data_IF_704988842726
#
_entry.id   IF_704988842726
#
_cell.length_a   1.000
_cell.length_b   1.000
_cell.length_c   1.000
_cell.angle_alpha   90.00
_cell.angle_beta   90.00
_cell.angle_gamma   90.00
#
_symmetry.space_group_name_H-M   'P 1'
#
loop_
_entity.id
_entity.type
_entity.pdbx_description
1 polymer ?
#
# COMPACT_ATOMS: atom_id res chain seq x y z
N UNK A 1 2.58 -38.00 45.34
CA UNK A 1 3.76 -38.26 44.99
C UNK A 1 3.50 -38.40 43.82
N UNK A 2 4.39 -37.23 43.09
CA UNK A 2 4.48 -36.14 42.07
C UNK A 2 5.38 -36.61 41.22
N UNK A 3 5.71 -37.16 39.91
CA UNK A 3 6.64 -37.42 39.02
C UNK A 3 7.01 -36.31 37.82
N UNK A 4 7.19 -34.90 38.14
CA UNK A 4 7.47 -34.24 36.69
C UNK A 4 8.08 -35.08 35.93
N UNK A 5 7.95 -34.58 34.49
CA UNK A 5 8.32 -34.72 33.01
C UNK A 5 9.04 -33.55 32.71
N UNK A 6 9.98 -32.70 32.81
CA UNK A 6 10.39 -31.86 32.25
C UNK A 6 10.55 -31.55 30.94
N UNK A 7 10.28 -30.88 30.01
CA UNK A 7 10.31 -30.56 28.75
C UNK A 7 11.30 -29.80 28.42
N UNK A 8 12.46 -29.69 28.39
CA UNK A 8 13.55 -28.71 27.81
C UNK A 8 13.31 -28.38 26.66
N UNK A 9 13.44 -27.87 25.99
CA UNK A 9 13.52 -27.21 24.61
C UNK A 9 15.23 -26.23 24.65
N UNK A 10 16.04 -27.12 23.87
CA UNK A 10 17.06 -26.59 23.44
C UNK A 10 17.05 -25.62 22.42
N UNK A 11 17.50 -24.38 22.62
CA UNK A 11 17.62 -23.37 21.38
C UNK A 11 18.51 -23.50 20.64
N UNK A 12 18.51 -23.55 19.49
CA UNK A 12 19.31 -23.40 17.94
C UNK A 12 19.66 -21.63 18.08
N UNK A 13 20.94 -21.91 18.28
CA UNK A 13 21.87 -20.59 17.56
C UNK A 13 21.75 -20.95 16.33
N UNK A 14 20.90 -20.01 15.32
CA UNK A 14 21.24 -19.96 13.97
C UNK A 14 22.14 -18.89 13.79
N UNK A 15 23.43 -19.10 13.41
CA UNK A 15 24.73 -17.96 12.81
C UNK A 15 23.83 -16.91 11.66
N UNK A 16 24.15 -16.15 11.66
CA UNK A 16 24.09 -15.27 11.10
C UNK A 16 24.66 -15.43 9.31
N UNK A 17 24.35 -15.78 8.25
CA UNK A 17 24.74 -15.39 7.36
C UNK A 17 23.57 -14.70 6.41
N UNK A 18 24.90 -13.23 6.26
CA UNK A 18 24.18 -11.80 5.83
C UNK A 18 23.58 -12.32 4.00
N UNK A 19 22.57 -12.00 3.95
CA UNK A 19 22.39 -11.84 2.45
C UNK A 19 22.93 -10.82 1.51
N UNK A 20 23.63 -11.19 0.85
CA UNK A 20 24.72 -10.69 -0.32
C UNK A 20 23.67 -9.83 -1.05
N UNK A 21 23.38 -8.26 -1.06
CA UNK A 21 22.72 -7.77 -2.17
C UNK A 21 22.82 -7.75 -3.26
N UNK A 22 21.89 -8.32 -3.88
CA UNK A 22 21.86 -8.29 -5.29
C UNK A 22 21.82 -7.10 -5.71
N UNK A 23 22.76 -6.35 -6.28
CA UNK A 23 22.56 -4.43 -7.22
C UNK A 23 21.96 -4.90 -8.51
N UNK A 24 20.64 -5.02 -8.35
CA UNK A 24 19.62 -4.57 -9.89
C UNK A 24 20.07 -3.22 -10.36
N UNK A 25 21.33 -3.48 -11.30
CA UNK A 25 21.02 -2.67 -12.59
C UNK A 25 19.92 -2.04 -13.41
N UNK A 26 19.21 -0.99 -12.99
CA UNK A 26 18.49 -0.77 -13.64
C UNK A 26 18.90 0.30 -15.53
N UNK A 27 18.72 -0.21 -16.21
CA UNK A 27 18.78 -0.19 -17.28
C UNK A 27 17.76 1.23 -18.35
N UNK A 28 17.98 2.17 -18.03
CA UNK A 28 17.15 2.99 -18.71
C UNK A 28 17.63 3.86 -19.80
N UNK A 29 16.87 3.69 -21.15
CA UNK A 29 17.47 4.36 -22.01
C UNK A 29 19.17 4.09 -22.64
N UNK A 30 19.51 3.11 -22.98
CA UNK A 30 21.06 2.39 -22.58
C UNK A 30 22.17 3.55 -21.95
N UNK A 31 21.73 4.12 -21.19
CA UNK A 31 22.29 4.71 -19.75
C UNK A 31 22.76 4.18 -18.67
N UNK A 32 23.91 3.05 -18.39
CA UNK A 32 24.12 3.12 -16.86
C UNK A 32 24.73 4.05 -15.96
N UNK A 33 23.10 4.28 -15.23
CA UNK A 33 23.74 4.96 -13.96
C UNK A 33 24.09 4.40 -12.74
N UNK A 34 25.08 4.73 -12.46
CA UNK A 34 25.76 4.48 -11.00
C UNK A 34 24.98 5.64 -9.65
N UNK A 35 24.39 4.43 -9.24
CA UNK A 35 24.16 5.11 -7.95
C UNK A 35 25.07 5.84 -7.31
N UNK A 36 24.98 6.57 -6.83
CA UNK A 36 26.45 6.68 -5.59
C UNK A 36 25.92 6.76 -4.33
N UNK A 37 26.76 5.82 -3.40
CA UNK A 37 26.60 5.00 -1.72
C UNK A 37 26.27 6.44 -1.49
N UNK A 38 25.29 6.43 -0.45
CA UNK A 38 24.88 7.52 1.00
C UNK A 38 26.16 7.49 1.96
N UNK A 39 27.21 8.30 2.11
CA UNK A 39 28.10 8.47 2.44
C UNK A 39 28.12 8.10 4.25
N UNK A 40 29.08 7.32 4.96
CA UNK A 40 29.01 7.13 6.11
C UNK A 40 29.11 8.51 7.24
N UNK A 41 27.93 9.05 7.79
CA UNK A 41 28.71 9.89 8.74
C UNK A 41 28.89 10.04 9.92
N UNK A 42 30.21 9.74 10.58
CA UNK A 42 30.67 9.39 11.76
C UNK A 42 30.37 10.64 12.88
N UNK A 43 30.23 10.00 13.38
CA UNK A 43 30.10 11.10 14.47
C UNK A 43 31.26 11.84 15.19
N UNK A 44 31.46 13.19 14.70
CA UNK A 44 32.18 13.80 16.03
C UNK A 44 31.74 14.95 16.59
N UNK A 45 31.34 15.19 17.92
CA UNK A 45 30.57 16.16 18.78
C UNK A 45 31.78 17.57 18.44
N UNK A 46 31.08 18.69 18.67
CA UNK A 46 31.62 20.07 19.34
C UNK A 46 30.45 20.97 18.86
N UNK A 47 30.54 21.80 19.66
CA UNK A 47 30.04 23.45 19.84
C UNK A 47 30.56 24.06 19.26
N UNK A 48 29.61 24.79 17.83
CA UNK A 48 30.00 26.72 17.97
C UNK A 48 29.46 27.19 16.54
N UNK A 49 28.13 28.12 16.91
CA UNK A 49 27.79 28.85 16.04
C UNK A 49 28.10 29.80 15.15
N UNK A 50 27.62 30.77 14.59
CA UNK A 50 27.10 30.68 13.16
C UNK A 50 27.56 31.48 11.74
N UNK A 51 28.09 31.52 11.02
CA UNK A 51 28.20 32.55 10.14
C UNK A 51 27.88 31.98 8.66
N UNK A 52 26.77 32.89 8.18
CA UNK A 52 26.26 33.54 6.66
C UNK A 52 27.05 32.98 5.81
N UNK A 53 26.86 32.77 4.47
CA UNK A 53 26.63 33.74 3.21
C UNK A 53 26.21 32.93 2.21
N UNK A 54 25.03 32.96 1.25
CA UNK A 54 24.64 32.85 0.25
C UNK A 54 25.84 32.15 -1.02
N UNK A 55 25.68 31.34 -1.39
CA UNK A 55 26.38 30.99 -2.87
C UNK A 55 25.13 30.48 -4.07
N UNK A 56 24.43 31.36 -4.95
CA UNK A 56 24.16 31.40 -5.93
C UNK A 56 24.90 30.30 -6.81
N UNK A 57 24.54 29.10 -7.12
CA UNK A 57 24.71 27.97 -8.36
C UNK A 57 24.41 29.00 -9.72
N UNK A 58 25.63 28.73 -10.13
CA UNK A 58 25.42 29.48 -11.76
C UNK A 58 25.07 28.23 -12.64
N UNK A 59 24.02 27.91 -12.96
CA UNK A 59 23.76 26.88 -15.10
C UNK A 59 24.87 27.64 -15.86
N UNK A 60 25.67 27.07 -16.01
CA UNK A 60 26.29 27.45 -17.71
C UNK A 60 25.51 26.29 -18.97
N UNK A 61 25.20 27.18 -19.97
CA UNK A 61 24.99 26.97 -21.02
C UNK A 61 25.50 26.05 -21.38
N UNK A 62 25.29 24.96 -22.15
CA UNK A 62 25.97 23.44 -22.83
C UNK A 62 25.53 24.49 -24.59
N UNK A 63 26.62 24.16 -24.67
CA UNK A 63 26.62 24.64 -26.40
C UNK A 63 26.13 23.42 -27.31
N UNK A 64 25.19 24.06 -28.24
CA UNK A 64 25.50 22.80 -29.41
C UNK A 64 25.66 23.04 -30.54
N UNK A 65 26.46 22.22 -30.77
CA UNK A 65 27.56 22.12 -32.06
C UNK A 65 26.01 22.10 -32.80
N UNK A 66 26.40 22.84 -33.94
CA UNK A 66 25.87 22.50 -35.45
C UNK A 66 26.53 21.69 -36.38
N UNK A 67 26.53 20.30 -36.54
CA UNK A 67 27.09 19.50 -37.48
C UNK A 67 26.21 19.86 -38.77
N UNK A 68 26.80 20.60 -40.00
CA UNK A 68 26.35 20.50 -40.94
C UNK A 68 27.16 19.41 -41.45
N UNK A 69 26.51 18.59 -42.41
CA UNK A 69 26.44 17.10 -43.09
C UNK A 69 25.65 17.30 -44.54
N UNK A 70 26.46 18.15 -45.39
CA UNK A 70 26.11 17.42 -46.85
C UNK A 70 27.28 16.75 -47.52
N UNK A 71 26.06 15.30 -47.93
CA UNK A 71 27.03 14.32 -48.78
C UNK A 71 25.77 13.20 -49.46
N UNK A 72 26.16 12.90 -50.49
CA UNK A 72 25.22 12.70 -51.12
C UNK A 72 24.73 10.96 -50.97
N UNK A 73 23.54 11.13 -52.00
CA UNK A 73 22.79 9.74 -52.11
C UNK A 73 23.22 8.81 -52.18
N UNK A 74 23.13 7.52 -51.47
CA UNK A 74 22.95 6.18 -51.65
C UNK A 74 21.66 5.55 -51.87
N UNK A 75 21.28 5.09 -52.80
CA UNK A 75 20.08 4.87 -53.60
C UNK A 75 20.32 3.15 -52.76
N UNK A 76 19.72 2.26 -51.26
CA UNK A 76 19.90 1.56 -50.64
C UNK A 76 19.11 1.27 -49.41
N UNK A 77 18.25 1.84 -49.50
CA UNK A 77 16.89 1.98 -48.13
C UNK A 77 15.74 1.77 -48.93
N UNK A 78 15.34 0.52 -49.55
CA UNK A 78 13.58 0.54 -49.46
C UNK A 78 13.70 -1.39 -49.21
N UNK A 79 14.50 -1.78 -48.71
CA UNK A 79 13.86 -3.36 -47.82
C UNK A 79 13.90 -3.04 -46.75
N UNK A 80 15.05 -2.38 -45.99
CA UNK A 80 14.92 -2.17 -44.43
C UNK A 80 13.58 -1.78 -43.61
N UNK A 81 12.79 -0.76 -44.36
CA UNK A 81 11.36 -0.16 -44.36
C UNK A 81 10.46 -1.04 -43.94
N UNK A 82 10.23 -1.73 -44.60
CA UNK A 82 9.28 -3.11 -44.42
C UNK A 82 9.45 -4.08 -43.62
N UNK A 83 10.42 -4.80 -43.12
CA UNK A 83 10.47 -5.35 -42.03
C UNK A 83 10.34 -4.98 -40.65
N UNK A 84 10.69 -3.36 -40.35
CA UNK A 84 10.64 -2.82 -39.27
C UNK A 84 8.95 -2.60 -38.98
N UNK A 85 7.85 -1.89 -40.53
CA UNK A 85 6.23 -2.04 -40.37
C UNK A 85 6.11 -3.82 -39.80
N UNK A 86 6.15 -4.46 -40.67
CA UNK A 86 5.67 -6.26 -40.08
C UNK A 86 5.70 -6.71 -38.71
N UNK A 87 7.22 -6.03 -38.16
CA UNK A 87 7.46 -6.49 -36.93
C UNK A 87 6.28 -5.63 -35.85
N UNK A 88 5.84 -4.38 -36.05
CA UNK A 88 5.00 -3.45 -35.05
C UNK A 88 3.79 -3.93 -35.43
N UNK A 89 3.13 -4.42 -36.56
CA UNK A 89 1.93 -5.21 -37.03
C UNK A 89 1.57 -6.27 -35.82
N UNK A 90 2.78 -7.37 -36.08
CA UNK A 90 2.86 -8.45 -35.07
C UNK A 90 2.46 -8.37 -33.47
N UNK A 91 3.56 -7.18 -33.11
CA UNK A 91 2.67 -6.78 -31.89
C UNK A 91 1.57 -6.58 -31.66
N UNK A 92 1.11 -5.68 -32.02
CA UNK A 92 -0.29 -5.44 -32.26
C UNK A 92 -1.22 -6.49 -32.24
N UNK A 93 -0.72 -7.61 -32.99
CA UNK A 93 -1.63 -8.76 -33.64
C UNK A 93 -1.78 -9.41 -31.30
N UNK A 94 -0.39 -9.88 -31.27
CA UNK A 94 -0.57 -10.43 -29.80
C UNK A 94 -0.82 -9.58 -28.72
N UNK A 95 -1.28 -7.92 -28.79
CA UNK A 95 -1.75 -7.24 -27.96
C UNK A 95 -3.06 -7.55 -27.98
N UNK A 96 -3.99 -7.45 -28.80
CA UNK A 96 -5.29 -7.70 -29.49
C UNK A 96 -5.48 -8.80 -29.08
N UNK A 97 -4.53 -10.63 -29.23
CA UNK A 97 -5.42 -11.36 -29.12
C UNK A 97 -5.46 -11.46 -27.52
N UNK A 98 -4.46 -11.02 -26.84
CA UNK A 98 -4.23 -11.12 -25.02
C UNK A 98 -5.18 -9.94 -24.39
N UNK A 99 -5.81 -8.98 -25.23
CA UNK A 99 -7.07 -8.29 -24.87
C UNK A 99 -8.20 -9.00 -24.70
N UNK A 100 -8.08 -9.83 -25.98
CA UNK A 100 -9.28 -10.86 -26.17
C UNK A 100 -9.34 -11.72 -25.61
N UNK A 101 -8.01 -12.26 -24.94
CA UNK A 101 -8.47 -13.66 -23.70
C UNK A 101 -9.22 -13.10 -22.96
N UNK A 102 -8.28 -11.95 -22.09
CA UNK A 102 -9.06 -11.09 -21.21
C UNK A 102 -10.48 -10.77 -20.83
N UNK A 103 -11.23 -10.49 -22.19
CA UNK A 103 -12.60 -10.29 -22.32
C UNK A 103 -13.24 -11.49 -22.21
N UNK A 104 -12.73 -12.70 -23.09
CA UNK A 104 -13.56 -14.17 -22.71
C UNK A 104 -13.39 -14.24 -21.46
N UNK A 105 -12.14 -14.26 -21.09
CA UNK A 105 -12.02 -14.49 -19.32
C UNK A 105 -12.77 -14.09 -18.31
N UNK A 106 -13.56 -13.23 -18.54
CA UNK A 106 -14.56 -12.09 -17.80
C UNK A 106 -16.08 -12.88 -18.74
N UNK A 107 -16.19 -12.92 -19.65
CA UNK A 107 -17.72 -13.25 -20.05
C UNK A 107 -17.86 -14.90 -19.66
N UNK A 108 -16.97 -15.51 -19.76
CA UNK A 108 -17.14 -16.90 -18.57
C UNK A 108 -17.40 -17.10 -17.70
N UNK A 109 -16.50 -16.07 -16.60
CA UNK A 109 -17.01 -15.62 -15.17
C UNK A 109 -18.26 -15.35 -15.16
N UNK A 110 -18.71 -13.74 -15.72
CA UNK A 110 -20.09 -13.47 -16.13
C UNK A 110 -21.06 -14.69 -15.85
N UNK A 111 -20.98 -15.05 -17.10
CA UNK A 111 -21.86 -16.56 -17.53
C UNK A 111 -21.80 -17.54 -16.27
N UNK A 112 -21.12 -18.07 -15.48
CA UNK A 112 -20.75 -18.89 -14.39
C UNK A 112 -20.95 -17.91 -13.20
N UNK A 113 -21.13 -17.14 -13.25
CA UNK A 113 -21.89 -15.81 -11.86
C UNK A 113 -23.68 -15.58 -12.38
N UNK A 114 -24.06 -16.16 -13.36
CA UNK A 114 -24.97 -15.74 -14.02
C UNK A 114 -25.95 -15.39 -12.54
N UNK A 115 -26.58 -14.83 -12.72
CA UNK A 115 -27.51 -13.99 -11.30
C UNK A 115 -29.06 -15.36 -11.46
N UNK A 116 -28.71 -15.94 -10.10
CA UNK A 116 -29.53 -16.86 -9.86
C UNK A 116 -31.38 -16.92 -9.99
N UNK A 117 -32.31 -18.05 -10.47
CA UNK A 117 -32.89 -17.68 -11.49
C UNK A 117 -34.01 -16.74 -10.60
N UNK A 118 -34.66 -15.66 -11.12
CA UNK A 118 -35.45 -14.95 -10.66
C UNK A 118 -36.31 -15.69 -9.62
N UNK A 119 -36.41 -15.83 -8.23
CA UNK A 119 -37.54 -16.88 -7.79
C UNK A 119 -37.05 -17.36 -6.41
N UNK A 120 -35.55 -17.47 -6.54
CA UNK A 120 -34.65 -18.60 -5.11
C UNK A 120 -34.34 -17.46 -4.09
N UNK A 121 -34.41 -15.77 -4.01
CA UNK A 121 -34.11 -15.46 -2.92
C UNK A 121 -35.80 -14.98 -1.76
N UNK A 122 -36.63 -14.97 -2.74
CA UNK A 122 -37.97 -15.13 -1.87
C UNK A 122 -37.90 -15.94 -0.89
N UNK A 123 -37.90 -15.15 0.65
CA UNK A 123 -38.16 -15.87 1.66
C UNK A 123 -37.08 -16.67 2.63
N UNK A 124 -35.78 -15.10 3.27
CA UNK A 124 -35.45 -15.38 5.00
C UNK A 124 -35.55 -13.88 5.04
N UNK A 125 -36.06 -13.34 4.19
CA UNK A 125 -36.57 -11.94 5.19
C UNK A 125 -37.43 -12.21 5.91
N UNK A 126 -36.64 -12.68 7.59
CA UNK A 126 -37.64 -12.14 8.45
C UNK A 126 -37.72 -11.15 8.87
N UNK A 127 -38.82 -10.77 8.76
CA UNK A 127 -38.64 -9.14 9.25
C UNK A 127 -37.31 -8.71 10.68
N UNK A 128 -36.44 -8.26 10.51
CA UNK A 128 -35.69 -7.95 11.37
C UNK A 128 -36.34 -6.80 12.49
N UNK A 129 -36.78 -7.71 13.33
CA UNK A 129 -37.83 -6.40 14.80
C UNK A 129 -37.10 -5.36 14.47
N UNK A 130 -37.59 -4.17 14.43
CA UNK A 130 -37.12 -2.99 14.63
C UNK A 130 -36.53 -2.74 15.40
N UNK A 131 -37.52 -2.98 16.72
CA UNK A 131 -37.03 -2.55 18.12
C UNK A 131 -35.84 -3.75 18.68
N UNK A 132 -35.45 -5.18 17.85
CA UNK A 132 -34.62 -5.58 17.97
C UNK A 132 -33.26 -5.18 17.39
N UNK A 133 -33.55 -4.41 16.33
CA UNK A 133 -32.36 -3.65 15.72
C UNK A 133 -31.24 -2.62 16.84
N UNK A 134 -32.49 -2.15 17.94
CA UNK A 134 -31.78 -0.69 18.79
C UNK A 134 -31.10 -1.27 20.02
N UNK A 135 -31.25 -2.78 20.37
CA UNK A 135 -30.21 -3.34 21.47
C UNK A 135 -29.41 -4.25 21.04
N UNK A 136 -28.52 -3.85 19.62
CA UNK A 136 -27.30 -4.44 19.69
C UNK A 136 -25.92 -3.55 20.82
N UNK A 137 -25.84 -4.99 21.73
CA UNK A 137 -24.88 -4.93 22.83
C UNK A 137 -23.53 -4.47 21.65
N UNK A 138 -23.42 -3.33 22.38
CA UNK A 138 -21.87 -3.00 21.80
C UNK A 138 -20.41 -4.35 21.83
N UNK A 139 -19.94 -4.21 20.56
CA UNK A 139 -19.25 -5.72 20.43
C UNK A 139 -18.21 -5.24 21.63
N UNK A 140 -18.09 -6.36 22.43
CA UNK A 140 -16.66 -6.26 23.33
C UNK A 140 -15.22 -7.16 22.84
N UNK A 141 -14.38 -6.74 23.60
CA UNK A 141 -13.41 -7.59 23.05
C UNK A 141 -13.23 -8.95 24.02
N UNK A 142 -12.67 -9.77 23.31
CA UNK A 142 -12.82 -11.25 23.51
C UNK A 142 -12.01 -11.70 25.33
N UNK A 143 -10.75 -10.79 25.25
CA UNK A 143 -9.66 -10.74 25.96
C UNK A 143 -10.04 -10.44 27.56
N UNK A 144 -10.91 -9.07 27.04
CA UNK A 144 -10.75 -8.06 28.47
C UNK A 144 -12.40 -7.69 28.31
N UNK A 145 -13.26 -8.68 28.17
CA UNK A 145 -14.55 -8.10 28.07
C UNK A 145 -15.04 -6.39 28.35
N UNK A 146 -14.25 -5.74 27.82
CA UNK A 146 -14.68 -4.18 27.91
C UNK A 146 -15.17 -4.16 26.60
N UNK A 147 -15.97 -3.12 26.73
CA UNK A 147 -16.69 -2.40 25.15
C UNK A 147 -15.33 -2.05 23.78
N UNK A 148 -15.72 -2.31 22.87
CA UNK A 148 -14.53 -2.00 21.66
C UNK A 148 -14.79 -0.55 21.71
N UNK A 149 -14.11 -0.03 21.63
CA UNK A 149 -13.95 1.44 21.09
C UNK A 149 -12.54 1.84 20.34
N UNK A 150 -12.69 2.23 18.77
CA UNK A 150 -12.20 2.64 18.19
C UNK A 150 -11.22 3.76 18.32
N UNK A 151 -11.99 4.88 18.89
CA UNK A 151 -11.26 6.14 19.49
C UNK A 151 -10.72 5.31 20.64
N UNK A 152 -10.40 5.01 21.31
CA UNK A 152 -9.22 4.37 22.43
C UNK A 152 -8.76 3.82 21.79
N UNK A 153 -8.69 2.79 21.00
CA UNK A 153 -7.69 1.15 20.60
C UNK A 153 -6.82 1.98 19.48
N UNK A 154 -7.01 2.61 18.19
CA UNK A 154 -6.18 2.56 17.38
C UNK A 154 -5.61 1.47 16.30
N UNK A 155 -6.00 0.60 16.54
CA UNK A 155 -5.32 -0.54 16.57
C UNK A 155 -5.01 -0.81 15.26
N UNK A 156 -5.82 -0.58 14.20
CA UNK A 156 -5.61 -1.28 12.68
C UNK A 156 -5.00 0.40 12.20
N UNK A 157 -4.82 1.54 13.03
CA UNK A 157 -4.23 2.69 12.13
C UNK A 157 -2.86 2.82 12.76
N UNK A 158 -2.27 1.42 13.46
CA UNK A 158 -1.30 1.52 14.07
C UNK A 158 -0.64 -0.23 13.59
N UNK A 159 -1.04 -0.48 12.22
CA UNK A 159 -1.33 -1.75 11.36
C UNK A 159 0.31 -2.32 11.04
N UNK A 160 0.34 -0.72 10.34
CA UNK A 160 1.66 -0.60 9.55
C UNK A 160 1.25 -0.39 8.53
N UNK A 161 2.92 -0.15 7.29
CA UNK A 161 2.78 -0.10 6.19
C UNK A 161 1.75 -0.60 4.95
N UNK A 162 1.17 -0.36 4.37
CA UNK A 162 -0.25 -1.34 3.53
C UNK A 162 -0.93 -1.92 3.43
N UNK A 163 -1.45 -1.82 5.28
CA UNK A 163 -2.88 -2.89 5.87
C UNK A 163 -3.61 -1.80 5.90
N UNK A 164 -4.18 -0.70 4.82
CA UNK A 164 -4.93 0.09 4.77
C UNK A 164 -5.43 0.87 3.42
N UNK A 165 -6.25 -0.92 2.26
CA UNK A 165 -6.32 -0.83 1.55
C UNK A 165 -7.06 0.68 1.25
N UNK A 166 -7.07 0.72 -0.02
CA UNK A 166 -7.81 1.95 -0.75
C UNK A 166 -8.62 1.47 -1.87
N UNK A 167 -9.95 1.76 -2.27
CA UNK A 167 -10.15 1.25 -3.84
C UNK A 167 -10.19 2.54 -4.44
N UNK A 168 -10.26 1.85 -6.11
CA UNK A 168 -10.59 3.03 -6.75
C UNK A 168 -11.25 3.65 -6.95
N UNK A 169 -12.81 3.48 -5.92
CA UNK A 169 -13.79 4.41 -5.79
C UNK A 169 -13.42 5.48 -4.66
N UNK A 170 -12.83 4.91 -3.83
CA UNK A 170 -12.58 6.07 -2.86
C UNK A 170 -11.34 7.12 -3.50
N UNK A 171 -10.87 6.92 -4.52
CA UNK A 171 -9.95 8.14 -5.04
C UNK A 171 -10.69 8.91 -6.09
N UNK A 172 -11.45 8.41 -6.73
CA UNK A 172 -12.79 8.98 -7.57
C UNK A 172 -13.43 9.90 -6.33
N UNK A 173 -13.66 9.26 -5.42
CA UNK A 173 -14.96 10.07 -4.38
C UNK A 173 -14.38 11.04 -3.98
N UNK A 174 -13.32 11.12 -3.75
CA UNK A 174 -12.50 12.40 -2.92
C UNK A 174 -12.14 13.02 -4.31
N UNK A 175 -11.22 12.55 -5.39
CA UNK A 175 -11.20 14.01 -6.61
C UNK A 175 -12.84 14.44 -6.50
N UNK A 176 -14.14 13.98 -6.48
CA UNK A 176 -15.31 14.46 -7.24
C UNK A 176 -15.42 15.18 -5.76
N UNK A 177 -15.04 15.18 -4.81
CA UNK A 177 -15.38 15.75 -3.39
C UNK A 177 -14.54 17.38 -3.59
N UNK A 178 -13.61 17.37 -4.22
CA UNK A 178 -12.40 18.68 -4.31
C UNK A 178 -11.68 18.19 -3.13
N UNK A 179 -11.01 16.89 -2.70
CA UNK A 179 -10.47 16.60 -1.85
C UNK A 179 -9.04 15.58 -2.61
N UNK A 180 -8.38 16.60 -3.32
CA UNK A 180 -7.42 15.66 -4.07
C UNK A 180 -6.18 15.69 -3.59
N UNK A 181 -5.78 16.18 -2.10
CA UNK A 181 -4.84 16.08 -1.16
C UNK A 181 -5.03 14.64 -0.06
N UNK A 182 -6.22 14.39 -0.48
CA UNK A 182 -6.77 12.67 0.12
C UNK A 182 -5.83 12.14 -1.17
N UNK A 183 -6.70 12.15 -2.49
CA UNK A 183 -6.67 11.56 -3.06
C UNK A 183 -4.92 11.52 -4.14
N UNK A 184 -4.25 12.54 -3.56
CA UNK A 184 -2.97 12.08 -4.06
C UNK A 184 -2.14 11.52 -3.07
N UNK A 185 -2.29 11.85 -1.71
CA UNK A 185 -1.43 11.31 -0.77
C UNK A 185 -1.76 9.77 -0.26
N UNK A 186 -1.04 9.24 -1.48
CA UNK A 186 -1.47 7.51 -1.28
C UNK A 186 -0.18 6.54 -1.30
N UNK A 187 -0.06 5.33 -0.99
CA UNK A 187 1.19 4.87 -1.29
C UNK A 187 0.68 3.54 -1.87
N UNK A 188 1.87 2.80 -2.73
CA UNK A 188 1.70 1.04 -2.76
C UNK A 188 1.09 0.33 -2.08
N UNK A 189 0.41 -0.18 -1.90
CA UNK A 189 0.12 -1.47 -0.73
C UNK A 189 -0.07 -2.53 -0.79
N UNK A 190 -0.33 -3.25 0.02
CA UNK A 190 -0.25 -5.15 -0.31
C UNK A 190 -1.15 -5.34 -1.43
N UNK A 191 -0.68 -6.35 -2.16
CA UNK A 191 -1.26 -6.68 -3.68
C UNK A 191 -1.40 -5.69 -4.26
N UNK A 192 -1.05 -4.74 -4.94
CA UNK A 192 -0.73 -3.86 -5.94
C UNK A 192 -2.00 -3.26 -5.79
N UNK A 193 -2.73 -2.68 -4.56
CA UNK A 193 -3.55 -1.98 -4.34
C UNK A 193 -2.99 -0.92 -3.94
N UNK A 194 -3.79 0.60 -3.85
CA UNK A 194 -3.01 1.87 -3.11
C UNK A 194 -3.74 1.55 -1.85
N UNK A 195 -2.69 2.37 -0.99
CA UNK A 195 -3.29 2.36 0.52
C UNK A 195 -2.84 3.82 1.13
N UNK A 196 -3.15 3.88 2.29
CA UNK A 196 -3.40 4.80 2.98
C UNK A 196 -1.46 4.83 3.44
N UNK A 197 -0.45 6.05 3.20
CA UNK A 197 0.68 6.19 4.00
C UNK A 197 0.87 6.11 5.24
N UNK A 198 1.87 5.50 5.67
CA UNK A 198 2.30 5.19 7.19
C UNK A 198 3.59 6.33 7.36
N UNK A 199 3.71 6.72 8.74
CA UNK A 199 4.73 7.24 9.51
C UNK A 199 5.80 6.28 9.92
N UNK A 200 7.16 6.62 9.96
CA UNK A 200 8.17 5.63 10.21
C UNK A 200 7.92 4.66 11.37
N UNK A 201 7.23 4.68 11.94
CA UNK A 201 6.74 4.30 13.28
C UNK A 201 5.75 3.26 12.76
N UNK A 202 4.97 3.17 11.48
CA UNK A 202 3.78 2.59 11.32
C UNK A 202 2.87 3.11 11.31
N UNK A 203 2.16 4.25 11.81
CA UNK A 203 0.81 4.63 11.63
C UNK A 203 0.36 5.20 10.70
N UNK A 204 -0.73 5.21 10.29
CA UNK A 204 -1.39 5.96 9.86
C UNK A 204 -1.02 7.54 9.66
N UNK A 205 -0.70 8.11 8.72
CA UNK A 205 -0.69 9.96 8.44
C UNK A 205 -1.57 10.73 8.96
N UNK A 206 -2.69 9.89 9.00
CA UNK A 206 -4.02 10.86 9.77
C UNK A 206 -4.43 10.57 10.94
N UNK A 207 -3.84 9.87 11.32
CA UNK A 207 -3.40 9.07 12.84
C UNK A 207 -2.77 10.02 13.60
N UNK A 208 -3.48 10.42 15.16
CA UNK A 208 -2.84 10.93 16.23
C UNK A 208 -3.37 10.09 17.39
N UNK A 209 -2.28 10.19 18.73
CA UNK A 209 -3.17 10.20 19.69
C UNK A 209 -2.56 10.82 20.91
N UNK A 210 -3.30 11.91 20.72
CA UNK A 210 -3.32 12.90 21.74
C UNK A 210 -4.17 12.54 23.22
N UNK A 211 -3.48 13.20 24.61
CA UNK A 211 -3.58 12.25 25.34
C UNK A 211 -4.54 10.49 25.66
N UNK A 212 -3.46 9.50 24.89
CA UNK A 212 -4.03 8.34 25.15
C UNK A 212 -5.11 8.04 24.24
N UNK A 213 -5.87 9.17 23.47
CA UNK A 213 -7.30 8.84 22.77
C UNK A 213 -7.01 8.93 21.08
N UNK A 214 -7.20 7.83 20.32
CA UNK A 214 -7.52 7.43 18.77
C UNK A 214 -7.87 8.84 18.32
N UNK A 215 -7.24 9.90 17.52
CA UNK A 215 -8.12 10.47 16.62
C UNK A 215 -7.56 10.50 15.08
N UNK A 216 -8.17 10.51 14.20
CA UNK A 216 -8.33 10.35 12.89
C UNK A 216 -9.00 11.63 12.46
N UNK A 217 -7.47 13.02 11.93
CA UNK A 217 -7.88 14.12 10.98
C UNK A 217 -9.02 14.11 10.02
N UNK A 218 -9.19 12.64 9.19
CA UNK A 218 -10.23 12.81 7.93
C UNK A 218 -11.13 11.67 8.66
N UNK A 219 -11.47 12.09 9.37
CA UNK A 219 -12.56 10.98 10.16
C UNK A 219 -14.21 10.53 9.26
N UNK A 220 -14.70 11.68 8.79
CA UNK A 220 -15.54 12.48 7.73
C UNK A 220 -15.91 11.55 6.24
N UNK A 221 -14.52 11.77 6.27
CA UNK A 221 -14.03 11.81 4.93
C UNK A 221 -12.86 10.41 4.46
N UNK A 222 -13.39 9.02 5.48
CA UNK A 222 -12.51 8.26 5.19
C UNK A 222 -13.20 7.19 4.52
N UNK A 223 -12.25 6.58 3.89
CA UNK A 223 -11.83 5.46 2.85
C UNK A 223 -13.26 4.49 3.26
N UNK A 224 -13.87 3.87 2.13
CA UNK A 224 -14.88 2.80 2.45
C UNK A 224 -14.06 1.38 3.47
N UNK A 225 -12.88 1.06 3.05
CA UNK A 225 -12.18 0.23 3.92
C UNK A 225 -12.20 0.47 5.56
N UNK A 226 -11.97 2.00 5.78
CA UNK A 226 -11.94 2.19 7.05
C UNK A 226 -13.55 2.71 7.78
N UNK A 227 -14.88 2.98 6.65
CA UNK A 227 -15.56 3.21 6.78
C UNK A 227 -16.47 1.77 7.33
N UNK A 228 -16.31 0.73 6.64
CA UNK A 228 -16.86 -0.29 6.69
C UNK A 228 -16.02 -1.45 7.79
N UNK A 229 -15.26 -0.74 8.40
CA UNK A 229 -14.52 -1.20 9.13
C UNK A 229 -14.77 -1.38 10.78
N UNK A 230 -15.85 -3.04 11.06
CA UNK A 230 -16.77 -3.32 11.94
C UNK A 230 -15.85 -3.66 13.02
N UNK A 231 -16.28 -2.99 14.64
CA UNK A 231 -15.47 -3.27 15.55
C UNK A 231 -16.18 -4.78 15.94
N UNK A 232 -15.21 -5.17 16.43
CA UNK A 232 -15.26 -6.99 16.86
C UNK A 232 -15.10 -7.69 15.71
N UNK A 233 -15.16 -7.64 14.48
CA UNK A 233 -14.90 -7.99 13.10
C UNK A 233 -13.40 -9.24 13.43
N UNK A 234 -13.21 -10.03 12.95
CA UNK A 234 -12.16 -11.09 12.99
C UNK A 234 -10.73 -9.91 12.65
N UNK A 235 -10.99 -9.00 11.58
CA UNK A 235 -10.23 -8.73 11.31
C UNK A 235 -9.28 -7.33 12.36
N UNK A 236 -10.23 -6.92 13.17
CA UNK A 236 -10.23 -6.16 14.46
C UNK A 236 -9.82 -6.85 15.68
N UNK A 237 -9.84 -7.88 15.79
CA UNK A 237 -9.05 -8.87 17.11
C UNK A 237 -7.46 -8.74 16.77
N UNK A 238 -7.43 -9.62 15.15
CA UNK A 238 -6.06 -9.89 14.55
C UNK A 238 -5.14 -8.37 15.13
N UNK A 239 -5.30 -6.95 14.43
CA UNK A 239 -5.07 -5.92 14.95
C UNK A 239 -5.17 -5.65 16.41
N UNK A 240 -5.62 -6.07 17.33
CA UNK A 240 -5.82 -6.10 18.66
C UNK A 240 -5.00 -6.89 19.07
N UNK A 241 -4.44 -7.97 18.98
CA UNK A 241 -3.97 -8.84 19.35
C UNK A 241 -2.29 -8.41 18.92
N UNK A 242 -1.97 -7.98 17.15
CA UNK A 242 -0.92 -7.47 17.42
C UNK A 242 -0.44 -6.42 17.56
N UNK A 243 -1.12 -5.35 18.10
CA UNK A 243 -1.03 -3.97 19.47
C UNK A 243 -0.67 -4.50 20.35
N UNK A 244 -1.16 -5.03 20.78
CA UNK A 244 -0.99 -5.98 22.31
C UNK A 244 0.71 -6.49 22.52
N UNK A 245 1.13 -7.28 21.27
CA UNK A 245 2.70 -7.83 20.89
C UNK A 245 3.25 -7.15 20.85
N UNK A 246 2.56 -5.92 20.15
CA UNK A 246 3.81 -4.40 19.61
C UNK A 246 3.98 -3.52 21.40
N UNK A 247 3.30 -3.82 22.38
CA UNK A 247 3.29 -3.11 23.68
C UNK A 247 1.90 -1.54 23.15
N UNK A 248 1.34 -1.62 22.07
CA UNK A 248 1.11 -0.39 21.82
C UNK A 248 -0.56 -0.10 22.47
N UNK A 249 -1.21 -1.49 22.83
CA UNK A 249 -2.33 -1.46 23.43
C UNK A 249 -2.32 -2.14 24.81
N UNK A 250 -2.51 -1.63 25.86
CA UNK A 250 -1.94 -1.90 27.30
C UNK A 250 -3.20 -3.21 27.49
N UNK A 251 -2.39 -4.02 28.49
CA UNK A 251 -3.18 -5.18 29.11
C UNK A 251 -4.25 -4.31 30.21
N UNK A 252 -5.24 -4.66 29.78
CA UNK A 252 -6.43 -3.69 30.81
C UNK A 252 -6.15 -5.03 32.43
N UNK A 253 -6.07 -3.90 33.17
CA UNK A 253 -5.85 -4.18 34.78
C UNK A 253 -6.89 -4.61 35.16
N UNK A 254 -7.45 -5.78 34.93
CA UNK A 254 -8.41 -6.74 35.76
C UNK A 254 -8.71 -6.82 36.97
#
# INVERSE_FOLDING_TARGET
MDPGVGLRHARSHRDGRGHGGQRRRVLLDGHVLRLSQPGKTGEQGGREQPRRLARRARLQPVARDRATVDGPRALGLRVGRVRRLRARAALDGELVWRVQQVHERRARRDERDSPLPEGLMEKTHLPLDPDLATEREAPVDPETGEPLDCTRCGACCEAGPGNIPLTEDDLVLWRRAGRQDLAERVDEGHFGMMAFPTTHEGACIYFTRPEGRSICSIYAERASTCREFQAGSWQCLEFRRDARKKGRLGRSKG
#
